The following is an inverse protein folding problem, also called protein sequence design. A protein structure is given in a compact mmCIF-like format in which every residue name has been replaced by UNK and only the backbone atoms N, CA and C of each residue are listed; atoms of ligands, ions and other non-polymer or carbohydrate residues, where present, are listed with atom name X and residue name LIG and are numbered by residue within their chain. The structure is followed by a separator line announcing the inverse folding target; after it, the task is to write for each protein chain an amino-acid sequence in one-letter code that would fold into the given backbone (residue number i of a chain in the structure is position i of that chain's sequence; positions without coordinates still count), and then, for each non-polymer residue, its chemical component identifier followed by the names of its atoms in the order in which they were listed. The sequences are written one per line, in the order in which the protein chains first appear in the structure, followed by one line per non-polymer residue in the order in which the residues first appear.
data_IF_221470714829
#
_entry.id   IF_221470714829
#
_cell.length_a   1.000
_cell.length_b   1.000
_cell.length_c   1.000
_cell.angle_alpha   90.00
_cell.angle_beta   90.00
_cell.angle_gamma   90.00
#
_symmetry.space_group_name_H-M   'P 1'
#
loop_
_entity.id
_entity.type
_entity.pdbx_description
1 polymer ?
#
# COMPACT_ATOMS: atom_id res chain seq x y z
N UNK A 1 23.05 0.96 0.60
CA UNK A 1 22.07 2.02 -0.36
C UNK A 1 20.27 2.22 -0.22
N UNK A 2 19.63 3.31 -0.33
CA UNK A 2 18.35 3.00 -0.16
C UNK A 2 17.74 3.16 -1.41
N UNK A 3 17.05 1.63 -1.51
CA UNK A 3 16.17 1.02 -3.01
C UNK A 3 15.18 2.31 -2.77
N UNK A 4 14.95 3.25 -4.36
CA UNK A 4 13.98 3.83 -4.59
C UNK A 4 12.35 2.92 -4.43
N UNK A 5 11.50 3.78 -4.61
CA UNK A 5 10.24 2.96 -4.38
C UNK A 5 10.00 2.01 -5.39
N UNK A 6 10.38 2.22 -6.95
CA UNK A 6 10.60 1.28 -7.91
C UNK A 6 11.07 0.25 -8.06
N UNK A 7 12.65 0.57 -7.34
CA UNK A 7 13.43 -0.59 -7.21
C UNK A 7 12.99 -1.78 -6.21
N UNK A 8 11.70 -0.95 -4.87
CA UNK A 8 11.20 -1.91 -4.06
C UNK A 8 10.08 -2.48 -4.41
N UNK A 9 9.54 -1.67 -5.24
CA UNK A 9 8.63 -2.95 -6.26
C UNK A 9 8.93 -3.80 -6.77
N UNK A 10 9.69 -3.66 -7.87
CA UNK A 10 10.47 -4.55 -8.67
C UNK A 10 11.23 -5.85 -7.65
N UNK A 11 11.62 -5.78 -6.33
CA UNK A 11 12.44 -6.64 -5.46
C UNK A 11 11.18 -7.51 -4.86
N UNK A 12 9.74 -6.73 -4.42
CA UNK A 12 9.15 -7.23 -3.66
C UNK A 12 8.62 -8.19 -4.89
N UNK A 13 8.15 -7.90 -6.25
CA UNK A 13 7.55 -9.03 -7.36
C UNK A 13 8.69 -9.65 -7.69
N UNK A 14 9.83 -9.42 -8.00
CA UNK A 14 11.25 -10.94 -7.82
C UNK A 14 11.01 -11.40 -6.30
N UNK A 15 10.55 -11.39 -5.36
CA UNK A 15 10.94 -11.95 -4.11
C UNK A 15 9.39 -13.00 -4.46
N UNK A 16 8.24 -12.26 -4.97
CA UNK A 16 7.05 -13.33 -5.16
C UNK A 16 7.30 -14.70 -5.81
N UNK A 17 8.38 -14.57 -7.18
CA UNK A 17 8.55 -15.57 -7.86
C UNK A 17 9.29 -16.11 -7.48
N UNK A 18 10.42 -16.17 -6.58
CA UNK A 18 11.72 -17.01 -6.18
C UNK A 18 11.76 -17.16 -4.53
N UNK A 19 10.69 -16.74 -4.30
CA UNK A 19 10.92 -17.01 -2.50
C UNK A 19 11.58 -15.90 -1.52
N UNK A 20 11.46 -15.31 -0.52
CA UNK A 20 11.75 -14.75 0.29
C UNK A 20 12.63 -14.77 0.52
N UNK A 21 13.16 -15.92 1.15
CA UNK A 21 14.89 -16.78 1.11
C UNK A 21 16.05 -15.77 0.04
N UNK A 22 15.49 -16.44 -1.29
CA UNK A 22 16.07 -16.22 -1.88
C UNK A 22 16.37 -14.96 -2.78
N UNK A 23 15.35 -13.90 -2.08
CA UNK A 23 15.44 -12.36 -2.31
C UNK A 23 16.31 -11.66 -1.81
N UNK A 24 16.07 -12.29 0.03
CA UNK A 24 16.92 -11.92 0.88
C UNK A 24 18.87 -11.98 0.90
N UNK A 25 19.08 -13.47 -0.01
CA UNK A 25 20.70 -14.07 -0.27
C UNK A 25 20.87 -12.78 -1.16
N UNK A 26 19.85 -12.31 -2.50
CA UNK A 26 20.45 -11.70 -3.57
C UNK A 26 20.47 -10.16 -3.48
N UNK A 27 19.40 -9.41 -2.97
CA UNK A 27 19.11 -8.39 -2.81
C UNK A 27 19.43 -7.56 -1.51
N UNK A 28 20.04 -8.47 -0.85
CA UNK A 28 20.24 -8.25 0.73
C UNK A 28 19.13 -7.28 1.81
N UNK A 29 17.81 -7.56 1.17
CA UNK A 29 16.54 -7.10 2.07
C UNK A 29 16.38 -8.19 3.17
N UNK A 30 16.15 -7.28 3.83
CA UNK A 30 15.89 -8.47 4.79
C UNK A 30 14.23 -8.79 5.33
N UNK A 31 14.44 -9.70 5.49
CA UNK A 31 12.99 -10.95 5.57
C UNK A 31 11.50 -10.34 5.55
N UNK A 32 12.08 -8.99 6.55
CA UNK A 32 10.86 -8.10 7.03
C UNK A 32 10.07 -7.27 5.58
N UNK A 33 11.27 -6.92 4.73
CA UNK A 33 10.83 -6.33 3.53
C UNK A 33 9.35 -7.15 2.65
N UNK A 34 8.31 -6.46 2.92
CA UNK A 34 7.28 -7.22 2.53
C UNK A 34 6.31 -7.92 3.52
N UNK A 35 6.58 -7.90 4.63
CA UNK A 35 5.61 -7.94 5.95
C UNK A 35 5.18 -6.30 6.64
N UNK A 36 4.64 -5.96 5.31
CA UNK A 36 3.80 -4.71 5.62
C UNK A 36 2.28 -5.33 5.97
N UNK A 37 1.98 -4.50 6.89
CA UNK A 37 0.75 -4.80 7.33
C UNK A 37 -0.18 -4.43 6.01
N UNK A 38 -0.98 -5.88 6.28
CA UNK A 38 -1.66 -6.13 4.59
C UNK A 38 -3.19 -5.68 5.88
N UNK A 39 -3.87 -4.98 4.86
CA UNK A 39 -5.13 -3.87 5.24
C UNK A 39 -6.04 -4.97 5.76
N UNK A 40 -6.86 -4.52 6.83
CA UNK A 40 -7.85 -6.01 7.62
C UNK A 40 -8.76 -6.06 5.82
N UNK A 41 -8.77 -4.46 5.44
CA UNK A 41 -9.80 -4.27 4.41
C UNK A 41 -9.02 -3.49 3.08
N UNK A 42 -8.74 -4.52 1.95
CA UNK A 42 -8.26 -4.07 1.06
C UNK A 42 -8.68 -3.71 -0.52
N UNK A 43 -10.05 -4.04 -0.24
CA UNK A 43 -11.01 -3.24 -1.11
C UNK A 43 -11.64 -1.72 -0.73
N UNK A 44 -11.70 -1.51 0.89
CA UNK A 44 -12.13 -0.34 1.26
C UNK A 44 -10.93 0.33 1.11
N UNK A 45 -9.93 0.38 1.55
CA UNK A 45 -8.53 0.96 1.46
C UNK A 45 -8.57 1.81 -0.36
N UNK A 46 -8.84 0.77 -1.16
CA UNK A 46 -8.77 0.70 -2.48
C UNK A 46 -9.89 1.65 -3.28
N UNK A 47 -10.68 1.54 -2.90
CA UNK A 47 -11.98 2.77 -2.27
C UNK A 47 -11.63 4.17 -2.28
N UNK A 48 -11.19 3.99 -0.78
CA UNK A 48 -10.96 5.21 0.05
C UNK A 48 -9.64 6.31 -0.51
N UNK A 49 -8.80 5.58 -1.39
CA UNK A 49 -7.60 5.81 -2.37
C UNK A 49 -8.33 6.73 -3.40
N UNK A 50 -9.15 5.88 -3.81
CA UNK A 50 -9.72 6.20 -5.45
C UNK A 50 -10.30 7.77 -5.11
N UNK A 51 -11.16 7.66 -3.82
CA UNK A 51 -12.51 8.57 -3.68
C UNK A 51 -10.80 10.20 -3.20
N UNK A 52 -9.87 9.74 -2.32
CA UNK A 52 -9.14 10.90 -2.16
C UNK A 52 -8.56 11.22 -3.14
N UNK A 53 -8.00 10.59 -4.39
CA UNK A 53 -7.37 11.19 -5.68
C UNK A 53 -8.44 11.71 -6.43
N UNK A 54 -9.31 11.55 -6.45
CA UNK A 54 -11.08 12.66 -7.64
C UNK A 54 -10.82 14.11 -6.35
N UNK A 55 -10.83 13.72 -5.59
CA UNK A 55 -10.80 15.33 -4.28
C UNK A 55 -9.70 15.77 -4.85
N UNK A 56 -7.90 15.26 -4.68
CA UNK A 56 -6.83 16.17 -5.19
C UNK A 56 -6.98 16.48 -6.45
N UNK A 57 -7.79 15.73 -7.27
CA UNK A 57 -7.54 16.26 -8.68
C UNK A 57 -8.30 17.60 -9.10
N UNK A 58 -9.72 17.90 -7.99
CA UNK A 58 -10.13 19.49 -7.55
C UNK A 58 -9.70 20.04 -6.95
N UNK A 59 -8.73 20.17 -6.27
CA UNK A 59 -7.42 20.99 -5.39
C UNK A 59 -8.45 20.76 -3.84
N UNK A 60 -9.01 19.73 -3.80
CA UNK A 60 -9.91 19.72 -2.53
C UNK A 60 -8.87 18.94 -0.97
N UNK A 61 -8.47 19.51 0.11
CA UNK A 61 -7.92 19.18 0.79
C UNK A 61 -8.52 18.13 1.57
N UNK A 62 -7.92 17.05 1.26
CA UNK A 62 -8.68 15.60 2.45
C UNK A 62 -8.08 15.28 3.83
N UNK A 63 -8.96 15.65 4.86
CA UNK A 63 -8.39 16.15 6.19
C UNK A 63 -8.21 14.88 7.04
N UNK A 64 -7.65 14.27 8.02
CA UNK A 64 -7.71 12.79 8.25
C UNK A 64 -9.32 12.72 8.85
N UNK A 65 -10.12 13.34 9.97
CA UNK A 65 -11.01 13.30 9.65
C UNK A 65 -12.29 12.93 8.79
N UNK A 66 -12.13 13.59 7.97
CA UNK A 66 -12.77 13.15 6.16
C UNK A 66 -11.90 11.59 6.01
N UNK A 67 -11.09 11.22 6.15
CA UNK A 67 -10.73 9.98 5.86
C UNK A 67 -11.73 8.79 6.44
N UNK A 68 -11.54 9.14 7.94
CA UNK A 68 -12.30 8.29 9.27
C UNK A 68 -13.72 8.08 8.83
N UNK A 69 -14.36 9.15 8.40
CA UNK A 69 -15.84 9.42 8.33
C UNK A 69 -15.98 8.67 6.92
N UNK A 70 -14.94 8.63 6.05
CA UNK A 70 -15.51 7.94 4.38
C UNK A 70 -15.28 6.34 4.80
N UNK A 71 -14.47 6.16 5.48
CA UNK A 71 -14.00 4.53 5.75
C UNK A 71 -15.17 4.02 6.65
N UNK A 72 -15.40 4.50 7.69
CA UNK A 72 -16.62 4.15 8.42
C UNK A 72 -17.98 3.56 7.58
N UNK A 73 -18.40 4.57 6.43
CA UNK A 73 -19.43 4.72 5.16
C UNK A 73 -18.42 3.18 4.32
N UNK A 74 -17.54 3.49 3.84
CA UNK A 74 -17.55 1.84 3.10
C UNK A 74 -17.86 0.79 3.90
N UNK A 75 -16.77 1.22 4.82
CA UNK A 75 -17.38 -0.52 5.63
C UNK A 75 -18.63 -0.72 6.20
N UNK A 76 -19.60 0.16 6.11
CA UNK A 76 -20.95 0.10 6.70
C UNK A 76 -21.63 -0.44 5.54
N UNK A 77 -21.24 -0.02 4.24
CA UNK A 77 -21.92 -0.32 2.62
C UNK A 77 -21.64 -1.91 2.69
N UNK A 78 -20.80 -2.72 3.06
CA UNK A 78 -19.93 -4.38 2.37
C UNK A 78 -20.41 -5.00 3.44
#
# INVERSE_FOLDING_TARGET
ASYTASEKLAIIHEAKKIGILAAERRFGIDRRVGAGRFSAYPAAEEELVTWIKELHLVGIAVTAGAIKLQMTTILATT
#
